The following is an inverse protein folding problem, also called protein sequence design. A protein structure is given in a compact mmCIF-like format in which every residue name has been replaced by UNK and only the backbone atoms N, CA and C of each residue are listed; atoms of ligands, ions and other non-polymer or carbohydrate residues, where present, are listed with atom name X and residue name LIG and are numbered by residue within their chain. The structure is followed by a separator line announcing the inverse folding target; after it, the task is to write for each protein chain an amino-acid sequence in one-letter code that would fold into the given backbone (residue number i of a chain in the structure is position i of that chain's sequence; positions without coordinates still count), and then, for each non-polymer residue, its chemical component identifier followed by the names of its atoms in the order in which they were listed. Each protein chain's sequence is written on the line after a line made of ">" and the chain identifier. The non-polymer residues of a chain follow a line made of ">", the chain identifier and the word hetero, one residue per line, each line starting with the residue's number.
data_IF_399534917853
#
_entry.id   IF_399534917853
#
_cell.length_a   1.000
_cell.length_b   1.000
_cell.length_c   1.000
_cell.angle_alpha   90.00
_cell.angle_beta   90.00
_cell.angle_gamma   90.00
#
_symmetry.space_group_name_H-M   'P 1'
#
loop_
_entity.id
_entity.type
_entity.pdbx_description
1 polymer ?
#
# COMPACT_ATOMS: atom_id res chain seq x y z
N UNK A 1 -9.14 3.65 -12.78
CA UNK A 1 -9.63 3.68 -11.35
C UNK A 1 -8.69 2.13 -11.07
N UNK A 2 -8.28 1.94 -10.28
CA UNK A 2 -7.67 0.71 -9.60
C UNK A 2 -8.30 -0.46 -9.71
N UNK A 3 -9.73 -0.33 -9.24
CA UNK A 3 -10.89 -1.57 -9.17
C UNK A 3 -11.64 -1.47 -10.25
N UNK A 4 -12.49 -0.69 -10.76
CA UNK A 4 -13.60 -0.49 -11.58
C UNK A 4 -12.73 -0.79 -12.86
N UNK A 5 -13.88 -2.38 -13.42
CA UNK A 5 -13.50 -2.81 -14.21
C UNK A 5 -13.39 -2.58 -15.67
N UNK A 6 -12.78 -2.50 -16.95
CA UNK A 6 -12.99 -2.12 -18.06
C UNK A 6 -14.00 -1.96 -18.95
N UNK A 7 -14.75 -3.46 -18.52
CA UNK A 7 -16.07 -3.86 -19.01
C UNK A 7 -16.52 -3.10 -19.05
N UNK A 8 -17.01 -1.72 -18.33
CA UNK A 8 -18.49 -0.89 -17.60
C UNK A 8 -18.79 -0.13 -18.78
N UNK A 9 -17.59 0.03 -19.73
CA UNK A 9 -17.60 0.79 -20.90
C UNK A 9 -17.99 -0.37 -22.50
N UNK A 10 -17.88 -1.56 -22.13
CA UNK A 10 -18.31 -2.27 -23.74
C UNK A 10 -19.25 -2.15 -23.80
N UNK A 11 -20.69 -1.24 -23.29
CA UNK A 11 -21.91 -1.25 -23.70
C UNK A 11 -22.16 0.52 -24.32
N UNK A 12 -21.11 1.00 -24.12
CA UNK A 12 -21.19 2.38 -24.74
C UNK A 12 -20.00 2.35 -25.84
N UNK A 13 -18.68 1.57 -25.86
CA UNK A 13 -17.92 1.86 -26.62
C UNK A 13 -17.34 0.20 -27.41
N UNK A 14 -16.86 -0.09 -28.85
CA UNK A 14 -16.30 -1.18 -29.24
C UNK A 14 -14.95 -1.13 -29.43
N UNK A 15 -14.50 -0.32 -28.59
CA UNK A 15 -13.17 -0.11 -28.15
C UNK A 15 -12.50 0.57 -27.16
N UNK A 16 -12.24 -0.15 -25.77
CA UNK A 16 -11.87 0.34 -24.57
C UNK A 16 -10.63 -0.24 -23.89
N UNK A 17 -9.96 0.49 -22.84
CA UNK A 17 -9.04 -0.47 -22.69
C UNK A 17 -8.80 0.64 -20.77
N UNK A 18 -7.85 -0.03 -20.47
CA UNK A 18 -7.17 0.90 -19.27
C UNK A 18 -6.20 1.03 -18.86
N UNK A 19 -5.57 2.61 -18.70
CA UNK A 19 -4.37 2.67 -18.71
C UNK A 19 -4.55 3.38 -16.84
N UNK A 20 -3.58 2.12 -16.55
CA UNK A 20 -3.48 2.43 -14.90
C UNK A 20 -2.04 2.69 -14.54
N UNK A 21 -1.80 4.37 -14.14
CA UNK A 21 -0.02 3.92 -13.60
C UNK A 21 -0.53 3.67 -11.78
N UNK A 22 0.23 2.90 -11.10
CA UNK A 22 0.20 2.55 -9.99
C UNK A 22 1.02 3.03 -9.33
N UNK A 23 0.41 4.18 -8.60
CA UNK A 23 1.42 5.20 -7.51
C UNK A 23 0.00 5.95 -6.93
N UNK A 24 0.87 6.25 -5.51
CA UNK A 24 0.22 7.38 -5.06
C UNK A 24 0.34 8.78 -5.26
N UNK A 25 -0.33 9.25 -6.39
CA UNK A 25 -0.15 10.98 -6.87
C UNK A 25 -0.69 12.23 -5.93
N UNK A 26 0.38 12.72 -5.69
CA UNK A 26 -0.23 14.80 -4.65
C UNK A 26 -0.25 15.59 -5.43
N UNK A 27 -0.75 16.82 -5.45
CA UNK A 27 -0.41 17.72 -6.18
C UNK A 27 0.61 18.62 -5.99
N UNK A 28 1.44 18.07 -5.13
CA UNK A 28 2.83 19.03 -4.83
C UNK A 28 3.84 18.49 -4.97
N UNK A 29 3.53 17.31 -5.97
CA UNK A 29 4.74 15.97 -6.04
C UNK A 29 5.10 15.77 -7.36
N UNK A 30 5.76 16.04 -7.96
CA UNK A 30 6.06 15.93 -9.44
C UNK A 30 6.70 14.19 -9.13
N UNK A 31 5.86 13.48 -9.68
CA UNK A 31 5.88 11.95 -9.88
C UNK A 31 7.46 11.57 -11.07
N UNK A 32 8.15 10.78 -10.62
CA UNK A 32 9.23 10.27 -11.51
C UNK A 32 8.63 8.85 -12.43
N UNK A 33 8.26 9.43 -13.45
CA UNK A 33 7.05 8.32 -14.14
C UNK A 33 8.11 7.13 -14.74
N UNK A 34 9.25 7.33 -15.27
CA UNK A 34 10.29 6.18 -15.38
C UNK A 34 10.23 5.02 -14.67
N UNK A 35 9.63 5.20 -13.16
CA UNK A 35 9.87 4.52 -11.85
C UNK A 35 8.60 3.73 -11.89
N UNK A 36 7.44 4.36 -12.50
CA UNK A 36 6.17 3.96 -12.10
C UNK A 36 5.42 2.46 -12.88
N UNK A 37 5.06 1.70 -12.19
CA UNK A 37 4.04 0.44 -13.03
C UNK A 37 3.21 0.68 -13.46
N UNK A 38 2.99 0.96 -15.12
CA UNK A 38 1.76 1.23 -15.56
C UNK A 38 0.62 -0.46 -16.10
N UNK A 39 -0.14 -0.27 -15.64
CA UNK A 39 -0.81 -1.35 -15.57
C UNK A 39 -1.86 -1.41 -16.98
N UNK A 40 -1.91 -1.93 -17.87
CA UNK A 40 -2.55 -1.89 -18.72
C UNK A 40 -3.67 -2.81 -19.92
N UNK A 41 -4.74 -2.77 -20.22
CA UNK A 41 -5.65 -3.70 -20.70
C UNK A 41 -6.52 -3.12 -22.00
N UNK A 42 -6.43 -3.68 -22.88
CA UNK A 42 -7.80 -3.71 -24.14
C UNK A 42 -8.60 -4.11 -24.42
N UNK A 43 -9.52 -4.37 -24.74
CA UNK A 43 -10.75 -5.01 -25.35
C UNK A 43 -10.02 -5.76 -27.01
N UNK A 44 -9.00 -5.27 -27.48
CA UNK A 44 -8.48 -5.63 -28.54
C UNK A 44 -6.72 -5.64 -28.55
N UNK A 45 -6.16 -7.10 -29.22
CA UNK A 45 -4.53 -6.74 -29.47
C UNK A 45 -4.05 -5.50 -30.08
N UNK A 46 -4.84 -5.04 -30.65
CA UNK A 46 -4.51 -3.39 -31.56
C UNK A 46 -4.11 -2.76 -30.35
N UNK A 47 -5.25 -2.15 -29.38
CA UNK A 47 -5.62 -1.44 -28.61
C UNK A 47 -4.34 -1.57 -27.58
N UNK A 48 -4.43 -2.87 -27.12
CA UNK A 48 -3.22 -3.15 -26.10
C UNK A 48 -1.80 -2.76 -26.60
N UNK A 49 -1.61 -2.99 -28.15
CA UNK A 49 -0.01 -2.38 -28.55
C UNK A 49 0.16 -1.25 -28.07
N UNK A 50 -1.16 -0.31 -28.70
CA UNK A 50 -0.86 1.19 -28.74
C UNK A 50 -0.77 1.58 -27.49
N UNK A 51 -1.34 1.03 -26.21
CA UNK A 51 -1.77 1.29 -24.89
C UNK A 51 0.14 1.36 -24.03
N UNK A 52 0.53 -0.17 -24.41
CA UNK A 52 1.90 -0.48 -24.30
C UNK A 52 2.75 0.30 -25.03
N UNK A 53 2.87 1.06 -25.98
CA UNK A 53 3.85 1.63 -26.66
C UNK A 53 3.21 3.20 -25.95
N UNK A 54 2.43 4.13 -25.78
CA UNK A 54 2.44 4.78 -24.97
C UNK A 54 2.74 4.80 -23.65
N UNK A 55 2.64 3.51 -22.94
CA UNK A 55 3.28 3.52 -21.60
C UNK A 55 4.37 3.48 -21.52
N UNK A 56 5.20 2.74 -22.33
CA UNK A 56 6.99 2.73 -22.87
C UNK A 56 7.68 4.22 -22.95
N UNK A 57 6.79 4.90 -23.18
CA UNK A 57 7.33 6.51 -23.48
C UNK A 57 7.34 7.02 -22.40
N UNK A 58 6.43 6.63 -21.29
CA UNK A 58 6.44 7.34 -20.14
C UNK A 58 7.38 6.42 -18.77
N UNK A 59 7.56 4.78 -18.83
CA UNK A 59 7.94 3.96 -17.76
C UNK A 59 8.52 2.90 -18.89
N UNK A 60 9.76 2.49 -18.29
CA UNK A 60 10.30 1.05 -17.91
C UNK A 60 9.45 0.12 -17.82
N UNK A 61 8.50 0.33 -16.81
CA UNK A 61 7.99 -1.22 -16.45
C UNK A 61 6.19 -0.61 -16.65
N UNK A 62 5.75 -1.53 -17.46
CA UNK A 62 4.76 -1.87 -18.39
C UNK A 62 4.04 -3.58 -18.05
N UNK A 63 2.82 -3.47 -17.39
CA UNK A 63 2.49 -5.04 -17.14
C UNK A 63 1.08 -4.91 -17.89
N UNK A 64 1.04 -5.97 -18.49
CA UNK A 64 -0.61 -6.06 -19.11
C UNK A 64 -1.47 -7.04 -17.78
N UNK A 65 -2.19 -6.47 -17.75
CA UNK A 65 -3.26 -6.43 -15.85
C UNK A 65 -4.48 -6.62 -16.42
N UNK A 66 -5.27 -7.92 -16.36
CA UNK A 66 -6.67 -7.82 -16.96
C UNK A 66 -7.70 -6.86 -15.35
N UNK A 67 -8.99 -6.90 -15.20
CA UNK A 67 -9.93 -6.71 -14.65
C UNK A 67 -9.69 -7.31 -13.31
N UNK A 68 -9.40 -8.62 -12.80
CA UNK A 68 -9.38 -9.15 -11.80
C UNK A 68 -7.86 -9.37 -11.27
N UNK A 69 -7.10 -9.37 -11.96
CA UNK A 69 -5.69 -8.94 -11.39
C UNK A 69 -5.58 -7.44 -11.10
N UNK A 70 -6.05 -6.95 -11.36
CA UNK A 70 -6.45 -5.02 -11.11
C UNK A 70 -6.93 -4.74 -10.16
N UNK A 71 -7.97 -5.74 -9.40
CA UNK A 71 -8.80 -5.42 -8.38
C UNK A 71 -7.84 -6.11 -7.45
N UNK A 72 -7.08 -7.23 -7.29
CA UNK A 72 -6.19 -7.79 -6.36
C UNK A 72 -5.33 -7.04 -6.21
N UNK A 73 -4.54 -6.30 -7.38
CA UNK A 73 -2.96 -5.51 -7.10
C UNK A 73 -3.81 -4.40 -6.31
N UNK A 74 -4.76 -3.54 -6.38
CA UNK A 74 -5.16 -2.60 -6.30
C UNK A 74 -5.58 -2.77 -4.63
N UNK A 75 -6.17 -3.92 -4.14
CA UNK A 75 -6.61 -4.30 -3.05
C UNK A 75 -5.18 -4.53 -2.35
N UNK A 76 -3.80 -5.22 -2.99
CA UNK A 76 -2.76 -5.29 -2.30
C UNK A 76 -2.32 -3.73 -2.09
N UNK A 77 -2.02 -2.78 -2.69
CA UNK A 77 -1.86 -1.38 -2.84
C UNK A 77 -2.24 -0.66 -2.13
N UNK A 78 -3.67 -0.84 -1.53
CA UNK A 78 -4.31 -0.08 -0.32
C UNK A 78 -3.81 -0.43 0.90
N UNK A 79 -3.38 -1.90 1.43
CA UNK A 79 -2.49 -2.49 2.46
C UNK A 79 -1.28 -2.07 2.48
N UNK A 80 -0.24 -2.07 1.59
CA UNK A 80 0.92 -1.47 1.48
C UNK A 80 1.13 -0.15 1.11
N UNK A 81 0.00 0.89 0.90
CA UNK A 81 0.22 2.23 0.90
C UNK A 81 -0.89 3.30 1.88
N UNK A 82 -2.17 2.80 1.37
CA UNK A 82 -2.76 3.75 2.24
C UNK A 82 -3.12 3.06 3.71
N UNK A 83 -3.30 2.19 3.92
CA UNK A 83 -3.43 1.72 5.64
C UNK A 83 -1.91 1.85 6.23
N UNK A 84 -1.08 0.94 5.63
CA UNK A 84 0.62 2.01 6.20
C UNK A 84 0.55 3.43 6.57
N UNK A 85 0.24 4.40 5.41
CA UNK A 85 0.20 5.13 5.86
C UNK A 85 -0.59 5.96 7.28
N UNK A 86 -1.91 5.21 6.84
CA UNK A 86 -2.66 5.31 8.31
C UNK A 86 -2.17 5.30 9.60
N UNK A 87 -1.08 3.64 9.79
CA UNK A 87 -0.19 3.64 10.83
C UNK A 87 0.74 4.64 11.58
N UNK A 88 0.94 5.26 10.00
CA UNK A 88 2.10 6.05 10.30
C UNK A 88 1.32 7.84 11.28
N UNK A 89 0.53 7.79 10.59
CA UNK A 89 -0.62 8.68 11.07
C UNK A 89 -1.01 8.81 12.50
N UNK A 90 -1.13 7.21 13.11
CA UNK A 90 -1.57 6.93 14.57
C UNK A 90 0.23 7.32 15.16
N UNK A 91 1.10 6.66 14.40
CA UNK A 91 2.26 6.64 15.10
C UNK A 91 2.52 8.11 15.67
N UNK A 92 2.47 9.20 14.77
CA UNK A 92 2.58 10.86 14.92
C UNK A 92 1.68 11.17 16.07
N UNK A 93 0.35 10.63 16.02
CA UNK A 93 -0.76 11.22 16.95
C UNK A 93 -0.21 10.73 18.71
N UNK A 94 0.21 9.14 19.06
CA UNK A 94 1.06 9.25 19.97
C UNK A 94 2.13 9.51 20.03
N UNK A 95 3.11 10.01 19.67
CA UNK A 95 4.22 10.30 19.82
C UNK A 95 4.01 11.97 20.09
N UNK A 96 3.04 12.35 19.50
CA UNK A 96 2.55 14.50 20.18
C UNK A 96 1.98 13.95 21.28
N UNK A 97 1.04 13.12 21.63
CA UNK A 97 0.37 12.89 22.96
C UNK A 97 2.09 12.71 23.79
N UNK A 98 2.42 12.24 23.78
CA UNK A 98 3.72 11.89 24.29
C UNK A 98 5.10 13.13 24.88
N UNK A 99 4.31 14.20 24.04
CA UNK A 99 5.44 15.63 23.45
C UNK A 99 6.59 15.33 22.85
N UNK A 100 6.30 14.17 21.83
CA UNK A 100 7.84 13.59 20.72
C UNK A 100 7.57 14.51 19.52
N UNK A 101 8.35 14.28 18.84
CA UNK A 101 8.44 14.90 17.60
C UNK A 101 8.67 13.66 17.13
N UNK A 102 7.78 12.92 15.58
CA UNK A 102 7.49 12.48 14.95
C UNK A 102 8.88 11.72 14.08
N UNK A 103 9.71 12.64 13.83
CA UNK A 103 10.79 12.89 13.30
C UNK A 103 11.57 11.75 13.65
N UNK A 104 11.47 11.14 14.89
CA UNK A 104 12.17 10.24 15.49
C UNK A 104 11.83 9.16 14.76
N UNK A 105 10.65 8.82 14.41
CA UNK A 105 10.32 7.67 13.44
C UNK A 105 10.61 7.13 12.01
N UNK A 106 11.17 8.53 11.23
CA UNK A 106 11.70 8.31 9.97
C UNK A 106 12.72 7.56 9.76
N UNK A 107 13.62 7.37 10.08
CA UNK A 107 14.76 6.27 10.38
C UNK A 107 13.95 4.66 10.10
N UNK A 108 13.77 4.70 11.22
CA UNK A 108 12.52 3.08 11.03
C UNK A 108 11.84 2.67 10.43
N UNK A 109 10.70 4.26 9.71
CA UNK A 109 10.30 3.52 8.70
C UNK A 109 10.76 3.49 7.11
N UNK A 110 12.07 4.30 7.22
CA UNK A 110 12.44 3.78 5.94
C UNK A 110 13.02 2.51 5.80
N UNK A 111 13.61 2.07 6.77
CA UNK A 111 14.61 1.31 7.24
C UNK A 111 13.48 0.03 7.01
N UNK A 112 12.09 0.07 7.13
CA UNK A 112 11.16 -1.38 7.28
C UNK A 112 10.84 -0.97 5.87
N UNK A 113 10.47 0.07 5.47
CA UNK A 113 10.04 -0.01 3.54
C UNK A 113 10.91 -0.88 2.87
N UNK A 114 12.37 -0.49 3.03
CA UNK A 114 13.19 -1.05 2.41
C UNK A 114 13.90 -2.45 2.41
N UNK A 115 13.55 -2.85 3.72
CA UNK A 115 13.65 -4.32 3.87
C UNK A 115 12.65 -4.83 3.64
N UNK A 116 11.52 -4.52 3.65
CA UNK A 116 10.32 -4.98 2.99
C UNK A 116 10.49 -5.38 0.99
N UNK A 117 11.64 -4.36 0.53
CA UNK A 117 11.32 -4.16 -0.98
C UNK A 117 12.28 -5.11 -1.07
N UNK A 118 13.53 -6.00 -0.10
CA UNK A 118 14.73 -6.69 -0.06
C UNK A 118 14.45 -8.40 -0.03
N UNK A 119 13.36 -8.45 0.84
CA UNK A 119 13.33 -9.65 1.41
C UNK A 119 11.86 -9.60 1.91
N UNK A 120 10.98 -11.19 2.10
CA UNK A 120 10.08 -11.25 2.19
C UNK A 120 9.43 -10.38 3.43
N UNK A 121 8.46 -9.54 3.64
CA UNK A 121 8.05 -8.57 5.14
C UNK A 121 7.67 -10.33 5.81
N UNK A 122 7.60 -11.00 5.64
CA UNK A 122 7.13 -12.69 6.67
C UNK A 122 8.58 -12.71 7.41
N UNK A 123 9.48 -12.17 6.66
CA UNK A 123 11.01 -13.28 6.90
C UNK A 123 11.45 -12.01 7.86
N UNK A 124 11.57 -10.53 7.53
CA UNK A 124 11.38 -9.43 8.36
C UNK A 124 10.64 -9.15 9.49
N UNK A 125 9.88 -9.73 9.76
CA UNK A 125 8.89 -9.16 10.69
C UNK A 125 9.76 -9.75 12.04
N UNK A 126 9.63 -8.54 12.89
CA UNK A 126 9.74 -8.55 14.31
C UNK A 126 9.04 -7.68 15.31
N UNK A 127 9.52 -7.23 16.64
CA UNK A 127 8.60 -6.91 17.66
C UNK A 127 8.11 -7.67 18.20
N UNK A 128 6.96 -7.30 19.63
CA UNK A 128 7.25 -8.13 20.85
C UNK A 128 6.17 -9.09 20.28
N UNK A 129 4.87 -9.27 19.45
CA UNK A 129 3.49 -9.45 18.99
C UNK A 129 4.64 -10.75 18.55
N UNK A 130 5.27 -10.69 17.28
CA UNK A 130 6.02 -11.99 17.20
C UNK A 130 7.00 -12.93 17.89
N UNK A 131 7.43 -12.34 18.88
CA UNK A 131 8.39 -13.20 19.70
C UNK A 131 7.47 -13.14 21.27
N UNK A 132 5.95 -13.16 21.31
CA UNK A 132 5.21 -13.48 22.39
C UNK A 132 5.59 -12.54 23.79
N UNK A 133 6.10 -11.58 23.62
CA UNK A 133 6.17 -10.64 24.77
C UNK A 133 4.99 -10.17 25.20
N UNK A 134 4.48 -10.97 25.97
CA UNK A 134 3.19 -10.42 26.80
C UNK A 134 3.51 -9.03 27.87
N UNK A 135 4.71 -9.10 28.33
CA UNK A 135 4.92 -7.96 29.22
C UNK A 135 4.89 -6.30 28.81
N UNK A 136 5.36 -6.37 27.37
CA UNK A 136 5.43 -5.51 26.97
C UNK A 136 4.03 -5.16 25.99
N UNK A 137 3.92 -5.84 26.05
CA UNK A 137 2.23 -6.05 25.19
C UNK A 137 0.92 -5.73 25.82
N UNK A 138 1.12 -5.94 27.34
CA UNK A 138 0.37 -5.15 28.56
C UNK A 138 0.45 -3.98 28.32
N UNK A 139 1.88 -3.64 28.60
CA UNK A 139 2.04 -2.07 29.09
C UNK A 139 1.36 -1.11 27.66
N UNK A 140 1.89 -1.71 26.33
CA UNK A 140 1.56 -0.73 25.24
C UNK A 140 -0.52 -0.98 25.63
N UNK A 141 -1.00 -1.81 25.58
CA UNK A 141 -2.17 -1.86 25.91
C UNK A 141 -2.76 -1.20 27.24
N UNK A 142 -2.33 -0.32 28.21
CA UNK A 142 -2.55 0.37 29.55
C UNK A 142 -1.79 1.82 28.53
N UNK A 143 -0.96 1.90 27.71
CA UNK A 143 -0.72 3.23 27.04
C UNK A 143 -2.14 3.62 26.61
N UNK A 144 -2.70 2.43 25.56
CA UNK A 144 -3.61 2.66 24.58
C UNK A 144 -5.30 3.10 25.64
N UNK A 145 -5.02 2.56 26.75
CA UNK A 145 -6.51 3.28 27.78
C UNK A 145 -7.49 3.92 26.94
N UNK A 146 -6.74 5.06 26.96
CA UNK A 146 -7.80 6.55 26.16
C UNK A 146 -8.12 6.24 25.16
N UNK A 147 -7.50 5.36 24.51
CA UNK A 147 -7.67 5.55 23.12
C UNK A 147 -8.16 4.08 22.21
N UNK A 148 -9.90 3.74 22.61
CA UNK A 148 -10.31 2.19 22.25
C UNK A 148 -10.26 1.84 21.16
N UNK A 149 -10.59 2.83 20.08
CA UNK A 149 -10.08 2.83 18.74
C UNK A 149 -8.89 1.69 17.99
N UNK A 150 -7.38 2.30 18.64
CA UNK A 150 -6.18 2.00 18.64
C UNK A 150 -6.05 1.26 19.32
N UNK A 151 -6.75 1.05 20.95
CA UNK A 151 -6.38 -0.73 21.35
C UNK A 151 -6.73 -1.82 20.10
N UNK A 152 -8.03 -1.58 19.85
CA UNK A 152 -8.84 -2.55 19.23
C UNK A 152 -8.28 -3.04 17.73
N UNK A 153 -7.33 -1.81 17.22
CA UNK A 153 -6.38 -2.01 16.16
C UNK A 153 -5.36 -2.54 16.37
N UNK A 154 -4.43 -2.32 17.40
CA UNK A 154 -3.00 -2.81 18.23
C UNK A 154 -3.54 -4.38 18.45
N UNK A 155 -4.58 -5.11 19.02
CA UNK A 155 -4.60 -5.91 19.60
C UNK A 155 -4.82 -6.94 18.62
N UNK A 156 -5.99 -6.36 17.44
CA UNK A 156 -6.14 -6.93 15.72
C UNK A 156 -5.15 -7.65 15.00
N UNK A 157 -4.16 -6.70 14.88
CA UNK A 157 -2.51 -6.87 14.43
C UNK A 157 -1.62 -7.50 14.96
N UNK A 158 -1.97 -7.23 16.46
CA UNK A 158 -0.81 -8.43 17.48
C UNK A 158 -1.30 -9.76 17.46
N UNK A 159 -2.68 -9.93 16.71
CA UNK A 159 -3.05 -11.38 16.94
C UNK A 159 -2.47 -12.09 15.42
N UNK A 160 -3.08 -11.50 14.55
CA UNK A 160 -2.68 -11.11 13.05
C UNK A 160 -1.10 -11.96 13.09
N UNK A 161 -0.21 -11.19 13.39
CA UNK A 161 1.24 -11.44 13.47
C UNK A 161 1.26 -12.78 14.12
N UNK A 162 1.15 -12.94 15.48
CA UNK A 162 1.02 -14.63 16.07
C UNK A 162 0.36 -15.38 15.31
N UNK A 163 -0.43 -15.10 14.16
CA UNK A 163 -1.32 -16.05 13.45
C UNK A 163 -2.47 -16.38 14.47
N UNK A 164 -2.88 -15.96 15.81
CA UNK A 164 -4.08 -15.73 16.33
C UNK A 164 -5.59 -15.47 16.00
#
# INVERSE_FOLDING_TARGET
>A
SGATPGSILQEYFQRYGVFYPLQSFSKDRKPEFGRIPFCVYASSKEDLGLLRSIAGLLSSYVYEVDDDQRAHLHLAAVFANNFTNHLFSLSEQILHEAGLPFELLHPLIRETAEKATRHSPADMQTGPAHRGDRSTIEKHLTLLETHPRWKQLYELLTREIQGE
#
